data_IF_908394385115
#
_entry.id   IF_908394385115
#
_cell.length_a   1.000
_cell.length_b   1.000
_cell.length_c   1.000
_cell.angle_alpha   90.00
_cell.angle_beta   90.00
_cell.angle_gamma   90.00
#
_symmetry.space_group_name_H-M   'P 1'
#
loop_
_entity.id
_entity.type
_entity.pdbx_description
1 polymer ?
#
# COMPACT_ATOMS: atom_id res chain seq x y z
N UNK A 1 0.49 -9.60 4.22
CA UNK A 1 -0.76 -8.54 4.70
C UNK A 1 -0.23 -7.42 4.29
N UNK A 2 -0.87 -6.81 3.81
CA UNK A 2 -0.50 -5.11 3.84
C UNK A 2 -1.30 -4.06 4.83
N UNK A 3 -0.79 -3.68 5.78
CA UNK A 3 -1.02 -2.56 7.05
C UNK A 3 -0.55 -1.45 7.23
N UNK A 4 -1.16 -0.68 7.66
CA UNK A 4 -0.80 1.12 7.46
C UNK A 4 -1.71 1.60 8.37
N UNK A 5 -0.98 3.18 8.93
CA UNK A 5 -1.53 3.88 9.98
C UNK A 5 -1.69 5.31 9.61
N UNK A 6 -2.56 6.14 9.68
CA UNK A 6 -2.63 7.45 9.42
C UNK A 6 -2.74 7.89 10.59
N UNK A 7 -2.20 9.18 10.41
CA UNK A 7 -2.34 10.41 11.69
C UNK A 7 -2.94 11.54 11.39
N UNK A 8 -4.49 11.84 12.04
CA UNK A 8 -5.09 12.50 11.65
C UNK A 8 -5.60 12.90 9.98
N UNK A 9 -6.17 11.64 9.98
CA UNK A 9 -6.50 11.65 8.39
C UNK A 9 -7.37 10.56 8.24
N UNK A 10 -8.50 11.25 7.78
CA UNK A 10 -9.72 10.33 8.36
C UNK A 10 -10.10 9.49 6.94
N UNK A 11 -9.95 8.31 6.48
CA UNK A 11 -10.26 7.46 5.31
C UNK A 11 -11.66 7.87 4.87
N UNK A 12 -11.95 7.48 3.66
CA UNK A 12 -13.23 7.39 2.96
C UNK A 12 -13.52 8.39 2.27
N UNK A 13 -14.35 9.67 2.58
CA UNK A 13 -14.98 10.79 1.97
C UNK A 13 -13.35 11.95 1.47
N UNK A 14 -12.85 12.20 2.87
CA UNK A 14 -11.57 13.41 2.35
C UNK A 14 -10.25 12.79 2.37
N UNK A 15 -10.20 11.84 2.07
CA UNK A 15 -9.03 11.09 2.36
C UNK A 15 -9.02 9.55 1.66
N UNK A 16 -7.80 9.00 0.60
CA UNK A 16 -8.11 7.41 0.64
C UNK A 16 -6.21 7.56 0.19
N UNK A 17 -6.13 6.25 0.56
CA UNK A 17 -4.54 5.64 0.14
C UNK A 17 -4.71 5.07 -1.42
N UNK A 18 -3.69 5.26 -2.06
CA UNK A 18 -3.29 4.62 -3.31
C UNK A 18 -2.12 3.99 -2.87
N UNK A 19 -2.83 2.81 -3.00
CA UNK A 19 -1.51 1.88 -3.24
C UNK A 19 -1.39 0.95 -4.78
N UNK A 20 0.31 1.42 -4.90
CA UNK A 20 0.82 0.89 -5.96
C UNK A 20 1.59 -0.72 -5.61
N UNK A 21 1.39 -1.18 -6.48
CA UNK A 21 1.91 -2.58 -6.32
C UNK A 21 2.75 -3.44 -7.30
N UNK A 22 3.89 -3.52 -7.80
CA UNK A 22 4.90 -3.58 -8.69
C UNK A 22 4.68 -2.75 -9.56
N UNK A 23 4.51 -1.48 -9.66
CA UNK A 23 4.25 -0.37 -10.13
C UNK A 23 3.14 -0.76 -11.75
N UNK A 24 2.20 -1.94 -11.09
CA UNK A 24 1.79 -2.84 -12.47
C UNK A 24 0.14 -2.53 -12.07
N UNK A 25 -0.11 -2.68 -10.78
CA UNK A 25 -1.21 -2.28 -10.07
C UNK A 25 -1.96 -1.31 -9.33
N UNK A 26 -2.97 -0.85 -8.89
CA UNK A 26 -2.99 0.44 -8.41
C UNK A 26 -4.32 -0.22 -7.90
N UNK A 27 -4.25 0.16 -6.41
CA UNK A 27 -5.59 0.09 -5.77
C UNK A 27 -5.87 1.24 -5.14
N UNK A 28 -7.45 1.62 -4.62
CA UNK A 28 -7.67 2.90 -3.91
C UNK A 28 -8.06 2.25 -2.45
N UNK A 29 -7.38 2.55 -1.28
CA UNK A 29 -8.08 2.12 0.07
C UNK A 29 -8.87 3.18 0.38
N UNK A 30 -10.24 2.80 0.99
CA UNK A 30 -10.57 3.92 1.57
C UNK A 30 -11.47 4.04 2.57
N UNK A 31 -11.41 2.40 3.41
CA UNK A 31 -11.46 1.63 4.46
C UNK A 31 -10.04 1.64 5.36
N UNK A 32 -10.03 2.21 6.65
CA UNK A 32 -8.76 1.81 7.26
C UNK A 32 -9.01 0.53 8.27
N UNK A 33 -8.53 -0.71 7.39
CA UNK A 33 -8.30 -2.18 8.07
C UNK A 33 -6.89 -2.87 7.01
N UNK A 34 -6.75 -4.24 7.55
CA UNK A 34 -5.99 -4.77 7.09
C UNK A 34 -6.40 -5.21 5.58
N UNK A 35 -5.64 -5.70 4.42
CA UNK A 35 -5.63 -5.74 3.31
C UNK A 35 -4.35 -7.19 2.96
N UNK A 36 -5.18 -7.94 2.24
CA UNK A 36 -4.59 -8.88 2.03
C UNK A 36 -4.34 -8.57 0.34
N UNK A 37 -2.99 -8.86 -0.09
CA UNK A 37 -1.92 -9.41 -1.11
C UNK A 37 -2.12 -10.49 -1.39
N UNK A 38 -2.47 -11.24 -2.53
CA UNK A 38 -2.29 -12.48 -3.31
C UNK A 38 -1.38 -12.46 -4.47
N UNK A 39 -1.38 -13.47 -4.91
CA UNK A 39 -1.08 -13.27 -6.60
C UNK A 39 0.69 -12.83 -6.37
N UNK A 40 1.05 -12.20 -5.79
CA UNK A 40 2.69 -11.92 -5.98
C UNK A 40 3.51 -12.77 -6.76
N UNK A 41 4.17 -12.32 -7.59
CA UNK A 41 5.63 -12.86 -8.15
C UNK A 41 6.47 -13.34 -6.66
N UNK A 42 7.69 -14.52 -7.20
CA UNK A 42 8.62 -15.05 -6.49
C UNK A 42 9.45 -13.87 -6.35
N UNK A 43 10.67 -13.45 -5.05
CA UNK A 43 11.13 -12.60 -5.25
C UNK A 43 10.88 -11.16 -5.01
N UNK A 44 11.58 -10.07 -5.16
CA UNK A 44 11.72 -8.57 -4.47
C UNK A 44 10.14 -8.22 -5.36
N UNK A 45 9.45 -7.71 -4.20
CA UNK A 45 8.20 -6.87 -5.00
C UNK A 45 8.41 -5.82 -3.71
N UNK A 46 7.73 -4.58 -4.60
CA UNK A 46 7.73 -3.17 -4.39
C UNK A 46 6.25 -2.61 -3.93
N UNK A 47 6.20 -1.98 -2.78
CA UNK A 47 4.55 -1.77 -2.63
C UNK A 47 5.15 -0.19 -2.38
N UNK A 48 4.05 0.94 -2.93
CA UNK A 48 4.12 2.52 -2.88
C UNK A 48 2.91 2.94 -2.34
N UNK A 49 2.61 3.43 -0.99
CA UNK A 49 1.35 3.70 -0.30
C UNK A 49 1.11 5.63 -0.39
N UNK A 50 0.51 6.41 -1.11
CA UNK A 50 -0.04 7.49 -0.98
C UNK A 50 -1.03 8.10 -0.39
N UNK A 51 -0.89 9.01 0.34
CA UNK A 51 -2.50 9.50 0.48
C UNK A 51 -2.90 10.32 -0.02
N UNK A 52 -3.80 10.01 -0.68
CA UNK A 52 -4.33 11.16 -1.59
C UNK A 52 -5.82 11.83 -1.19
N UNK A 53 -5.94 13.06 -2.00
CA UNK A 53 -7.22 13.63 -1.37
C UNK A 53 -8.57 13.02 -2.23
N UNK A 54 -9.56 13.73 -2.05
CA UNK A 54 -10.80 13.85 -3.01
C UNK A 54 -10.88 13.25 -3.91
N UNK A 55 -9.89 14.69 -4.39
CA UNK A 55 -9.49 14.87 -5.89
C UNK A 55 -8.49 13.99 -6.68
N UNK A 56 -7.79 12.97 -6.05
CA UNK A 56 -6.67 11.77 -6.39
C UNK A 56 -5.63 12.69 -6.18
N UNK A 57 -5.47 13.64 -5.75
CA UNK A 57 -3.89 14.72 -5.69
C UNK A 57 -3.16 13.98 -4.28
N UNK A 58 -1.88 13.78 -4.64
CA UNK A 58 -1.01 13.09 -3.25
C UNK A 58 -0.89 14.40 -2.60
N UNK A 59 -1.42 14.32 -1.09
CA UNK A 59 -1.19 15.13 0.08
C UNK A 59 0.30 15.42 0.04
N UNK A 60 0.18 16.37 0.56
CA UNK A 60 1.76 17.39 0.61
C UNK A 60 1.91 17.18 2.43
N UNK A 61 2.34 15.99 3.21
CA UNK A 61 2.71 15.74 4.25
C UNK A 61 4.10 14.70 4.14
N UNK A 62 4.86 14.94 5.88
CA UNK A 62 5.77 13.74 5.95
C UNK A 62 5.19 12.60 5.76
N UNK A 63 6.52 11.69 5.52
CA UNK A 63 6.50 10.37 4.63
C UNK A 63 5.45 9.90 3.73
N UNK A 64 4.91 10.63 3.06
CA UNK A 64 4.06 10.60 2.35
C UNK A 64 4.84 10.89 0.88
N UNK A 65 5.07 10.02 -0.16
CA UNK A 65 4.62 9.06 0.03
C UNK A 65 5.67 8.11 0.30
N UNK A 66 5.22 6.96 0.95
CA UNK A 66 6.20 5.73 1.73
C UNK A 66 6.55 4.24 0.58
N UNK A 67 7.36 3.94 0.24
CA UNK A 67 8.05 2.77 -0.51
C UNK A 67 8.32 1.71 0.43
N UNK A 68 8.17 0.45 0.15
CA UNK A 68 8.73 -1.03 0.87
C UNK A 68 8.71 -1.58 -0.27
N UNK A 69 10.07 -1.97 -0.35
CA UNK A 69 10.40 -3.73 -1.33
C UNK A 69 10.75 -4.64 0.36
N UNK A 70 10.27 -5.79 -0.22
CA UNK A 70 10.03 -7.06 0.21
C UNK A 70 10.24 -8.61 -0.43
N UNK A 71 10.86 -9.26 -0.05
CA UNK A 71 11.03 -10.61 -1.01
C UNK A 71 10.51 -11.61 -0.81
N UNK A 72 9.72 -12.01 -1.68
CA UNK A 72 8.63 -13.44 -1.50
C UNK A 72 9.89 -14.70 -1.97
N UNK A 73 10.20 -15.30 -0.93
CA UNK A 73 10.71 -16.67 -1.45
C UNK A 73 9.74 -18.01 -0.83
N UNK A 74 10.51 -19.08 -1.41
CA UNK A 74 9.73 -20.44 -1.00
C UNK A 74 10.06 -20.53 0.66
N UNK A 75 8.94 -21.15 1.15
CA UNK A 75 9.39 -21.87 2.29
C UNK A 75 10.71 -22.57 2.52
N UNK A 76 11.91 -22.22 3.24
CA UNK A 76 12.87 -23.24 3.26
C UNK A 76 12.42 -24.51 4.00
N UNK A 77 11.22 -24.59 4.75
CA UNK A 77 11.19 -26.01 5.29
C UNK A 77 9.78 -27.08 4.35
N UNK A 78 9.74 -25.97 3.38
CA UNK A 78 8.93 -26.95 2.43
C UNK A 78 9.70 -27.72 1.49
N UNK A 79 9.74 -29.13 1.72
CA UNK A 79 9.87 -30.34 0.88
C UNK A 79 9.62 -30.81 0.10
#
# INVERSE_FOLDING_TARGET
MLDFYLVNAPLGNDYKVKAEINAEQTLILDQWQPYYIEGLPMGDNKIKLTLIDKEGNPVDVPNNPVERVFTLSADPLEN
#
